data_IF_001873918068
#
_entry.id   IF_001873918068
#
_cell.length_a   1.000
_cell.length_b   1.000
_cell.length_c   1.000
_cell.angle_alpha   90.00
_cell.angle_beta   90.00
_cell.angle_gamma   90.00
#
_symmetry.space_group_name_H-M   'P 1'
#
loop_
_entity.id
_entity.type
_entity.pdbx_description
1 polymer ?
#
# COMPACT_ATOMS: atom_id res chain seq x y z
N UNK A 1 -20.05 7.76 -10.50
CA UNK A 1 -20.56 6.51 -9.83
C UNK A 1 -19.41 6.38 -8.47
N UNK A 2 -20.54 5.84 -7.14
CA UNK A 2 -19.51 5.79 -5.61
C UNK A 2 -20.48 4.52 -5.31
N UNK A 3 -19.16 3.42 -5.23
CA UNK A 3 -20.02 2.27 -4.18
C UNK A 3 -18.68 2.29 -2.81
N UNK A 4 -19.46 2.36 -1.72
CA UNK A 4 -18.40 2.41 -0.35
C UNK A 4 -19.09 1.16 0.71
N UNK A 5 -18.10 0.70 1.35
CA UNK A 5 -18.68 -0.69 2.20
C UNK A 5 -17.93 -0.01 3.46
N UNK A 6 -18.06 -0.70 4.52
CA UNK A 6 -17.34 -0.37 5.62
C UNK A 6 -15.27 -0.51 5.65
N UNK A 7 -15.32 -0.92 4.72
CA UNK A 7 -13.64 -1.30 4.35
C UNK A 7 -13.09 -0.15 3.50
N UNK A 8 -13.84 0.32 2.50
CA UNK A 8 -13.24 0.92 1.06
C UNK A 8 -14.55 1.73 0.15
N UNK A 9 -14.15 2.76 0.13
CA UNK A 9 -14.79 3.46 -0.70
C UNK A 9 -14.13 3.82 -2.50
N UNK A 10 -15.45 3.31 -3.51
CA UNK A 10 -14.83 3.10 -4.82
C UNK A 10 -15.66 3.97 -5.40
N UNK A 11 -14.78 5.45 -6.69
CA UNK A 11 -15.19 6.22 -6.70
C UNK A 11 -15.00 6.46 -8.20
N UNK A 12 -16.06 6.07 -9.35
CA UNK A 12 -15.35 6.26 -10.97
C UNK A 12 -15.13 8.25 -11.29
N UNK A 13 -13.96 8.05 -11.48
CA UNK A 13 -13.49 9.53 -12.38
C UNK A 13 -13.31 9.51 -12.95
N UNK A 14 -13.67 10.84 -14.41
CA UNK A 14 -13.47 10.87 -15.10
C UNK A 14 -12.65 12.16 -15.71
N UNK A 15 -11.82 11.56 -16.50
CA UNK A 15 -10.78 13.44 -17.34
C UNK A 15 -11.38 13.57 -18.32
N UNK A 16 -11.33 14.76 -18.53
CA UNK A 16 -11.44 15.35 -19.69
C UNK A 16 -10.27 16.21 -20.45
N UNK A 17 -10.02 16.18 -21.72
CA UNK A 17 -9.00 16.88 -22.14
C UNK A 17 -9.28 18.03 -23.09
N UNK A 18 -8.95 19.40 -23.06
CA UNK A 18 -8.92 20.00 -24.54
C UNK A 18 -7.96 19.65 -25.67
N UNK A 19 -6.49 18.77 -25.17
CA UNK A 19 -5.66 18.63 -26.21
C UNK A 19 -5.84 16.60 -25.78
N UNK A 20 -5.47 16.44 -27.24
CA UNK A 20 -5.36 14.64 -27.22
C UNK A 20 -4.37 14.46 -25.84
N UNK A 21 -4.52 13.41 -25.30
CA UNK A 21 -3.57 12.53 -24.05
C UNK A 21 -2.36 11.94 -25.48
N UNK A 22 -1.24 11.90 -24.74
CA UNK A 22 -0.11 11.11 -25.67
C UNK A 22 -0.07 9.89 -25.88
N UNK A 23 -0.19 9.50 -26.85
CA UNK A 23 -0.12 8.05 -27.16
C UNK A 23 1.01 7.38 -26.04
N UNK A 24 2.27 7.89 -25.53
CA UNK A 24 3.24 7.42 -25.17
C UNK A 24 2.74 6.74 -23.10
N UNK A 25 1.81 6.71 -23.02
CA UNK A 25 0.87 6.51 -21.57
C UNK A 25 0.76 5.63 -21.63
N UNK A 26 0.71 4.83 -22.09
CA UNK A 26 0.50 3.39 -21.94
C UNK A 26 1.86 2.55 -22.07
N UNK A 27 1.70 1.32 -21.03
CA UNK A 27 2.72 0.65 -20.80
C UNK A 27 2.62 -0.67 -21.98
N UNK A 28 3.76 -1.50 -22.41
CA UNK A 28 3.79 -2.62 -22.74
C UNK A 28 2.29 -3.82 -22.70
N UNK A 29 1.82 -3.37 -22.10
CA UNK A 29 0.72 -4.46 -21.81
C UNK A 29 -0.85 -3.79 -22.40
N UNK A 30 -0.44 -2.08 -22.88
CA UNK A 30 -1.45 -1.46 -23.50
C UNK A 30 -2.32 -0.49 -22.31
N UNK A 31 -2.18 -0.75 -21.00
CA UNK A 31 -2.73 0.14 -19.64
C UNK A 31 -1.92 1.31 -20.18
N UNK A 32 -3.10 2.52 -19.84
CA UNK A 32 -2.45 3.60 -19.09
C UNK A 32 -1.90 4.20 -18.15
N UNK A 33 -0.43 4.50 -17.89
CA UNK A 33 0.11 4.68 -17.22
C UNK A 33 -0.09 6.43 -16.64
N UNK A 34 -1.45 6.15 -15.64
CA UNK A 34 -1.97 7.37 -14.71
C UNK A 34 -1.79 7.41 -13.28
N UNK A 35 -1.30 8.24 -13.09
CA UNK A 35 -0.85 8.78 -11.16
C UNK A 35 -2.27 10.08 -10.85
N UNK A 36 -2.53 9.79 -10.03
CA UNK A 36 -3.38 10.63 -9.50
C UNK A 36 -3.10 11.22 -7.90
N UNK A 37 -2.86 12.79 -7.78
CA UNK A 37 -2.28 13.25 -6.35
C UNK A 37 -3.89 13.76 -5.68
N UNK A 38 -4.26 13.03 -5.22
CA UNK A 38 -5.63 13.42 -4.23
C UNK A 38 -5.21 13.83 -2.55
N UNK A 39 -5.76 14.62 -2.07
CA UNK A 39 -6.21 14.41 -0.98
C UNK A 39 -7.69 14.40 -0.13
N UNK A 40 -8.04 12.90 0.49
CA UNK A 40 -8.88 12.73 0.36
C UNK A 40 -9.04 13.26 2.23
N UNK A 41 -10.62 13.87 2.64
CA UNK A 41 -11.06 14.25 4.02
C UNK A 41 -12.24 13.54 4.59
N UNK A 42 -12.12 12.63 4.96
CA UNK A 42 -13.87 12.48 5.65
C UNK A 42 -14.50 12.68 6.86
N UNK A 43 -15.79 13.28 7.10
CA UNK A 43 -16.44 14.31 7.74
C UNK A 43 -16.50 12.90 9.10
N UNK A 44 -16.50 11.94 9.27
CA UNK A 44 -16.22 11.00 10.44
C UNK A 44 -14.65 11.34 11.25
N UNK A 45 -13.78 11.53 10.45
CA UNK A 45 -12.49 11.88 10.86
C UNK A 45 -11.79 12.95 11.75
N UNK A 46 -13.32 14.09 11.75
CA UNK A 46 -12.80 15.32 11.56
C UNK A 46 -12.89 16.04 13.07
N UNK A 47 -13.08 15.32 14.01
CA UNK A 47 -13.11 15.35 15.62
C UNK A 47 -11.64 14.90 16.42
N UNK A 48 -11.34 13.40 15.42
CA UNK A 48 -9.82 12.34 15.97
C UNK A 48 -8.55 13.07 15.50
N UNK A 49 -8.71 13.82 15.08
CA UNK A 49 -7.44 14.80 14.69
C UNK A 49 -6.67 13.85 13.60
N UNK A 50 -6.75 12.69 12.93
CA UNK A 50 -6.60 12.08 12.14
C UNK A 50 -6.86 12.68 10.69
N UNK A 51 -5.63 12.86 9.66
CA UNK A 51 -5.69 12.99 8.44
C UNK A 51 -5.44 12.27 7.37
N UNK A 52 -5.44 11.54 6.98
CA UNK A 52 -5.15 10.31 5.44
C UNK A 52 -3.91 11.28 4.72
N UNK A 53 -4.10 12.48 4.97
CA UNK A 53 -3.20 13.52 3.89
C UNK A 53 -3.28 13.25 2.46
N UNK A 54 -1.69 13.71 2.30
CA UNK A 54 -2.34 13.36 0.44
C UNK A 54 -1.56 11.68 0.29
N UNK A 55 -2.19 11.45 -0.72
CA UNK A 55 -2.42 10.44 -1.41
C UNK A 55 -1.78 10.36 -3.16
N UNK A 56 -0.77 9.58 -3.46
CA UNK A 56 -0.58 9.07 -4.67
C UNK A 56 -0.98 7.48 -5.05
N UNK A 57 -2.29 7.66 -6.18
CA UNK A 57 -2.84 6.82 -6.46
C UNK A 57 -2.65 6.27 -8.12
N UNK A 58 -2.64 4.90 -8.39
CA UNK A 58 -2.39 4.95 -9.43
C UNK A 58 -3.99 4.20 -9.68
N UNK A 59 -4.47 5.00 -10.28
CA UNK A 59 -6.25 4.16 -10.46
C UNK A 59 -6.05 3.18 -12.46
N UNK A 60 -6.80 1.98 -11.86
CA UNK A 60 -7.33 1.11 -12.39
C UNK A 60 -8.37 2.02 -14.01
N UNK A 61 -7.83 2.34 -14.58
CA UNK A 61 -8.44 2.98 -16.15
C UNK A 61 -8.27 2.89 -17.16
N UNK A 62 -9.10 3.57 -18.14
CA UNK A 62 -9.20 3.35 -19.51
C UNK A 62 -9.14 4.80 -20.47
N UNK A 63 -8.37 5.09 -21.86
CA UNK A 63 -8.91 6.24 -22.75
C UNK A 63 -9.89 5.57 -23.14
N UNK A 64 -10.94 5.89 -23.25
CA UNK A 64 -12.27 5.97 -23.94
C UNK A 64 -12.13 6.42 -25.41
N UNK A 65 -11.26 7.90 -25.50
CA UNK A 65 -11.45 8.08 -26.34
C UNK A 65 -9.44 9.06 -26.33
N UNK A 66 -9.08 9.66 -27.26
CA UNK A 66 -7.92 10.52 -26.99
C UNK A 66 -8.62 11.71 -26.23
N UNK A 67 -8.82 11.94 -25.58
CA UNK A 67 -9.46 13.14 -25.31
C UNK A 67 -10.24 12.62 -23.45
N UNK A 68 -10.28 11.35 -23.22
CA UNK A 68 -11.60 10.96 -22.01
C UNK A 68 -10.66 9.78 -21.52
N UNK A 69 -10.25 9.82 -20.30
CA UNK A 69 -10.08 8.73 -19.37
C UNK A 69 -11.02 8.68 -18.52
N UNK A 70 -11.27 7.56 -18.03
CA UNK A 70 -12.01 7.17 -16.96
C UNK A 70 -11.59 6.51 -15.96
N UNK A 71 -11.25 6.08 -14.97
CA UNK A 71 -10.66 4.86 -14.18
C UNK A 71 -11.67 5.30 -12.77
N UNK A 72 -11.32 3.56 -12.26
CA UNK A 72 -11.74 3.06 -11.10
C UNK A 72 -10.68 3.84 -9.78
N UNK A 73 -11.16 4.75 -9.00
CA UNK A 73 -10.31 4.54 -7.47
C UNK A 73 -10.82 4.14 -6.51
N UNK A 74 -9.86 3.50 -5.74
CA UNK A 74 -10.19 3.01 -4.72
C UNK A 74 -9.49 3.84 -3.34
N UNK A 75 -10.30 3.78 -2.34
CA UNK A 75 -10.24 4.49 -1.43
C UNK A 75 -10.43 4.13 -0.01
N UNK A 76 -9.44 3.47 1.02
CA UNK A 76 -9.63 3.14 2.43
C UNK A 76 -10.48 3.84 3.32
N UNK A 77 -11.46 3.41 3.89
CA UNK A 77 -12.26 3.79 4.92
C UNK A 77 -11.99 3.48 5.89
N UNK A 78 -11.48 2.35 6.29
CA UNK A 78 -10.48 1.23 7.68
C UNK A 78 -9.41 2.54 8.16
N UNK A 79 -9.95 3.45 9.37
CA UNK A 79 -8.62 4.06 10.42
C UNK A 79 -9.07 3.62 11.57
N UNK A 80 -7.84 3.61 12.00
CA UNK A 80 -7.32 3.49 13.75
C UNK A 80 -7.00 4.91 14.35
N UNK A 81 -7.79 4.86 15.57
CA UNK A 81 -7.67 6.35 16.57
C UNK A 81 -6.24 5.23 16.88
N UNK A 82 -4.91 6.15 16.60
CA UNK A 82 -3.56 5.53 17.45
C UNK A 82 -3.44 6.57 18.11
N UNK A 83 -3.60 7.33 18.61
CA UNK A 83 -3.49 8.56 20.10
C UNK A 83 -3.15 8.48 21.50
N UNK A 84 -4.08 7.40 21.68
CA UNK A 84 -3.90 6.87 22.76
C UNK A 84 -2.17 5.74 23.19
N UNK A 85 -2.44 5.18 21.79
CA UNK A 85 -1.34 4.50 21.72
C UNK A 85 -0.25 5.14 21.68
N UNK A 86 -0.14 6.30 20.58
CA UNK A 86 1.37 6.94 20.44
C UNK A 86 1.82 7.62 21.74
N UNK A 87 0.86 7.79 22.41
CA UNK A 87 1.46 8.52 24.04
C UNK A 87 2.37 7.56 24.90
N UNK A 88 1.04 6.25 25.00
CA UNK A 88 1.88 5.13 25.90
C UNK A 88 3.10 4.44 25.18
N UNK A 89 3.40 4.48 23.71
CA UNK A 89 4.38 3.82 23.10
C UNK A 89 5.68 4.51 23.46
N UNK A 90 5.37 5.98 23.38
CA UNK A 90 6.63 6.83 23.97
C UNK A 90 6.88 6.82 25.25
N UNK A 91 5.91 6.55 26.31
CA UNK A 91 5.78 6.66 27.47
C UNK A 91 7.00 5.17 28.03
N UNK A 92 6.81 4.16 27.27
CA UNK A 92 7.43 2.92 26.93
C UNK A 92 8.63 3.06 26.52
N UNK A 93 9.23 3.49 25.78
CA UNK A 93 10.44 4.21 24.53
C UNK A 93 10.99 4.74 25.53
N UNK A 94 10.65 5.79 26.84
CA UNK A 94 11.22 6.46 27.51
C UNK A 94 11.78 5.86 29.14
N UNK A 95 10.60 4.66 29.27
CA UNK A 95 10.89 3.81 30.50
C UNK A 95 12.46 2.69 29.82
N UNK A 96 12.44 2.13 28.85
CA UNK A 96 13.22 1.07 28.10
C UNK A 96 14.36 1.89 28.35
N UNK A 97 15.04 3.37 27.95
CA UNK A 97 15.56 4.07 27.47
C UNK A 97 16.32 4.41 28.83
N UNK A 98 15.89 4.69 29.64
CA UNK A 98 15.61 4.64 31.12
C UNK A 98 16.57 3.29 31.97
N UNK A 99 16.07 2.06 31.51
CA UNK A 99 16.61 0.99 32.03
C UNK A 99 17.33 1.04 31.69
N UNK A 100 17.92 0.85 30.44
CA UNK A 100 19.25 0.73 30.02
C UNK A 100 19.84 1.69 30.34
N UNK A 101 19.82 2.96 30.40
CA UNK A 101 21.04 4.13 31.13
C UNK A 101 21.44 4.78 29.73
N UNK A 102 20.71 4.72 29.01
CA UNK A 102 21.33 5.35 27.70
C UNK A 102 20.04 6.27 26.96
N UNK A 103 20.65 7.08 25.90
CA UNK A 103 19.55 8.09 25.65
C UNK A 103 19.40 7.27 23.92
N UNK A 104 18.54 8.22 23.01
CA UNK A 104 18.58 7.66 21.40
C UNK A 104 19.84 8.36 20.85
N UNK A 105 20.71 8.95 20.96
CA UNK A 105 21.76 9.38 20.49
C UNK A 105 22.65 8.43 20.63
N UNK A 106 22.82 7.39 21.65
CA UNK A 106 23.69 6.31 21.99
C UNK A 106 23.15 4.49 21.03
N UNK A 107 22.36 5.45 20.22
CA UNK A 107 21.35 4.09 19.57
C UNK A 107 21.88 4.39 18.31
N UNK A 108 22.92 3.44 17.80
CA UNK A 108 23.52 3.81 16.16
C UNK A 108 24.03 2.82 15.76
N UNK A 109 24.33 2.59 14.16
CA UNK A 109 24.80 1.16 13.86
C UNK A 109 26.34 2.08 13.18
N UNK A 110 26.59 3.15 14.27
CA UNK A 110 28.34 3.84 13.84
C UNK A 110 29.15 3.25 14.38
N UNK A 111 28.94 2.49 15.49
CA UNK A 111 29.58 2.01 16.59
C UNK A 111 28.82 0.37 17.15
N UNK A 112 29.98 -0.17 17.32
CA UNK A 112 30.37 -1.49 18.03
C UNK A 112 28.74 -1.47 19.38
N UNK A 113 29.22 -0.33 19.92
CA UNK A 113 28.61 -0.51 21.40
C UNK A 113 27.03 0.38 21.10
N UNK A 114 27.07 1.10 20.09
CA UNK A 114 25.51 1.57 19.41
C UNK A 114 24.66 0.99 18.74
N UNK A 115 25.28 -0.08 17.97
CA UNK A 115 24.93 -1.23 17.03
C UNK A 115 24.28 -2.49 18.50
N UNK A 116 25.01 -2.94 19.47
CA UNK A 116 24.54 -3.60 20.31
C UNK A 116 23.89 -2.95 21.28
N UNK A 117 23.46 -1.34 21.69
CA UNK A 117 22.20 -0.64 22.32
C UNK A 117 21.02 -0.85 21.15
N UNK A 118 21.20 -0.44 20.22
CA UNK A 118 20.45 -1.11 18.92
C UNK A 118 19.37 -2.31 19.24
N UNK A 119 20.41 -3.18 18.64
CA UNK A 119 19.51 -4.46 19.09
C UNK A 119 19.04 -5.23 20.06
N UNK A 120 19.49 -4.69 21.69
CA UNK A 120 18.61 -4.68 23.27
C UNK A 120 17.45 -4.11 22.96
N UNK A 121 18.01 -2.82 22.43
CA UNK A 121 16.68 -1.85 22.58
C UNK A 121 15.11 -2.35 21.41
N UNK A 122 15.44 -2.69 20.56
CA UNK A 122 14.55 -3.04 19.69
C UNK A 122 14.22 -4.73 20.30
N UNK A 123 14.39 -5.21 20.95
CA UNK A 123 14.43 -6.61 21.49
C UNK A 123 13.14 -6.30 22.66
N UNK A 124 13.53 -5.48 23.47
CA UNK A 124 12.93 -5.14 24.40
C UNK A 124 11.32 -4.06 23.84
N UNK A 125 11.48 -2.83 22.91
CA UNK A 125 10.21 -2.48 22.58
C UNK A 125 9.36 -3.60 21.42
N UNK A 126 9.95 -4.97 20.60
CA UNK A 126 9.23 -5.46 20.45
C UNK A 126 8.67 -6.61 21.05
N UNK A 127 9.17 -7.09 22.49
CA UNK A 127 8.53 -7.59 23.53
C UNK A 127 7.63 -7.10 24.58
N UNK A 128 7.57 -5.40 24.17
CA UNK A 128 6.23 -4.70 25.10
C UNK A 128 5.52 -4.16 24.33
N UNK A 129 5.82 -3.73 22.72
CA UNK A 129 4.94 -3.14 21.76
C UNK A 129 3.87 -3.66 21.20
N UNK A 130 3.61 -5.25 21.35
CA UNK A 130 2.64 -5.61 20.28
C UNK A 130 1.43 -5.68 21.51
N UNK A 131 1.67 -5.77 22.95
CA UNK A 131 0.94 -5.65 23.93
C UNK A 131 -0.10 -4.13 23.97
N UNK A 132 0.87 -3.29 23.63
CA UNK A 132 0.40 -1.99 24.16
C UNK A 132 -0.75 -1.60 22.38
N UNK A 133 -0.19 -2.15 21.19
CA UNK A 133 -1.05 -1.94 20.03
C UNK A 133 -2.41 -2.50 20.38
N UNK A 134 -2.06 -3.77 21.10
CA UNK A 134 -3.82 -4.74 20.80
C UNK A 134 -4.56 -3.86 21.95
N UNK A 135 -3.81 -3.03 23.14
CA UNK A 135 -5.00 -2.59 24.25
C UNK A 135 -5.05 -0.97 23.56
N UNK A 136 -4.40 -0.67 22.61
CA UNK A 136 -4.50 1.24 22.64
C UNK A 136 -4.89 1.78 21.44
N UNK A 137 -5.24 0.65 20.31
CA UNK A 137 -5.51 0.61 18.71
C UNK A 137 -6.52 0.79 18.98
N UNK A 138 -7.36 1.62 18.59
CA UNK A 138 -8.64 1.37 18.48
C UNK A 138 -9.34 1.46 16.94
N UNK A 139 -10.10 0.76 16.02
CA UNK A 139 -10.36 1.21 15.14
C UNK A 139 -11.82 2.46 15.10
N UNK A 140 -11.60 2.84 13.86
CA UNK A 140 -12.67 4.06 13.95
C UNK A 140 -13.92 3.35 13.10
N UNK A 141 -14.80 3.53 13.49
CA UNK A 141 -15.91 2.92 12.91
C UNK A 141 -16.44 3.60 12.10
N UNK A 142 -16.47 2.95 10.55
CA UNK A 142 -17.12 3.96 9.70
C UNK A 142 -18.20 4.32 9.41
N UNK A 143 -19.32 5.44 9.84
CA UNK A 143 -20.43 5.21 9.88
C UNK A 143 -21.53 5.02 8.55
N UNK A 144 -22.86 4.71 8.46
CA UNK A 144 -23.72 4.18 7.50
C UNK A 144 -23.64 5.22 6.40
N UNK A 145 -23.16 6.86 6.83
CA UNK A 145 -23.11 7.60 5.73
C UNK A 145 -22.37 8.82 6.24
N UNK A 146 -21.63 9.34 5.44
CA UNK A 146 -20.40 10.94 5.90
C UNK A 146 -20.74 11.16 4.63
N UNK A 147 -19.82 12.83 4.31
CA UNK A 147 -19.13 13.35 3.65
C UNK A 147 -17.80 12.91 3.27
N UNK A 148 -17.52 12.60 2.02
CA UNK A 148 -16.12 12.45 1.51
C UNK A 148 -15.82 14.15 0.25
N UNK A 149 -14.71 14.68 1.49
CA UNK A 149 -14.37 15.85 0.40
C UNK A 149 -12.96 15.15 -0.34
N UNK A 150 -12.87 15.27 -1.30
CA UNK A 150 -12.11 14.83 -1.90
C UNK A 150 -11.41 16.17 -3.04
N UNK A 151 -9.98 16.22 -3.07
CA UNK A 151 -8.98 17.33 -3.76
C UNK A 151 -8.45 16.29 -4.85
N UNK A 152 -8.43 16.96 -5.71
CA UNK A 152 -7.23 16.24 -6.70
C UNK A 152 -5.96 17.43 -7.00
N UNK A 153 -5.04 17.25 -6.64
CA UNK A 153 -3.82 18.39 -7.02
C UNK A 153 -2.98 17.77 -8.03
N UNK A 154 -3.10 17.05 -8.75
CA UNK A 154 -2.28 16.82 -9.76
C UNK A 154 -2.42 15.28 -10.58
N UNK A 155 -2.91 15.76 -12.02
CA UNK A 155 -2.99 14.59 -13.22
C UNK A 155 -1.72 14.11 -13.37
N UNK A 156 -1.25 12.89 -13.06
CA UNK A 156 0.84 12.87 -14.19
C UNK A 156 -0.07 11.99 -14.73
N UNK A 157 0.47 11.70 -16.11
CA UNK A 157 1.29 10.56 -17.07
C UNK A 157 2.42 10.38 -17.10
N UNK A 158 2.49 9.05 -16.47
CA UNK A 158 3.74 8.53 -16.55
C UNK A 158 4.48 7.84 -18.32
N UNK A 159 5.70 8.23 -18.56
CA UNK A 159 5.67 7.36 -19.84
C UNK A 159 6.51 5.95 -19.29
N UNK A 160 5.90 5.34 -20.38
CA UNK A 160 6.29 3.37 -20.04
C UNK A 160 7.78 3.78 -20.03
N UNK A 161 7.98 3.03 -18.81
CA UNK A 161 9.88 2.86 -18.44
C UNK A 161 10.50 1.95 -20.26
N UNK A 162 11.83 2.84 -20.56
CA UNK A 162 12.16 1.88 -21.50
C UNK A 162 12.89 0.89 -20.56
N UNK A 163 12.90 -0.17 -21.82
CA UNK A 163 13.42 -1.23 -21.28
C UNK A 163 14.80 -1.39 -21.00
N UNK A 164 14.97 -1.76 -19.65
CA UNK A 164 15.89 -2.14 -19.02
C UNK A 164 17.14 -1.91 -19.75
N UNK A 165 18.25 -1.25 -19.66
CA UNK A 165 19.44 -1.22 -20.18
C UNK A 165 20.11 -2.04 -19.95
N UNK A 166 20.27 -3.08 -21.05
CA UNK A 166 21.42 -4.15 -21.19
C UNK A 166 22.79 -3.89 -20.92
N UNK A 167 23.48 -4.03 -20.33
CA UNK A 167 25.03 -3.83 -19.40
C UNK A 167 25.77 -5.01 -20.43
N UNK A 168 25.07 -5.79 -21.46
CA UNK A 168 26.07 -6.67 -21.60
C UNK A 168 26.60 -7.93 -20.68
N UNK A 169 26.49 -7.42 -19.74
CA UNK A 169 26.88 -8.26 -18.60
C UNK A 169 26.13 -9.12 -18.03
N UNK A 170 25.63 -10.53 -17.46
CA UNK A 170 25.22 -11.08 -16.66
C UNK A 170 24.34 -11.00 -14.89
N UNK A 171 23.61 -10.86 -14.26
CA UNK A 171 23.64 -10.95 -13.04
C UNK A 171 24.99 -11.38 -12.28
N UNK A 172 25.06 -12.63 -12.58
CA UNK A 172 26.39 -13.19 -11.84
C UNK A 172 27.43 -12.45 -12.20
N UNK A 173 28.16 -12.21 -13.22
CA UNK A 173 29.10 -11.51 -13.32
C UNK A 173 29.21 -9.71 -12.64
N UNK A 174 27.79 -9.25 -12.86
CA UNK A 174 27.74 -8.12 -12.21
C UNK A 174 28.19 -8.32 -10.44
N UNK A 175 27.85 -9.16 -10.16
CA UNK A 175 27.95 -9.31 -8.28
C UNK A 175 29.27 -10.27 -8.84
N UNK A 176 30.09 -10.75 -9.43
CA UNK A 176 31.29 -10.97 -9.35
C UNK A 176 32.32 -10.20 -9.39
N UNK A 177 32.06 -8.60 -9.68
CA UNK A 177 32.58 -7.56 -9.81
C UNK A 177 33.16 -6.67 -8.89
N UNK A 178 34.84 -5.94 -9.18
CA UNK A 178 34.68 -5.27 -7.81
C UNK A 178 33.87 -3.98 -8.00
N UNK A 179 33.83 -3.29 -6.64
CA UNK A 179 33.18 -1.38 -6.92
C UNK A 179 33.21 -0.84 -8.13
N UNK A 180 34.27 -0.87 -8.12
CA UNK A 180 35.22 0.36 -9.20
C UNK A 180 34.72 -0.38 -10.57
N UNK A 181 34.90 -1.71 -10.53
CA UNK A 181 34.50 -2.53 -12.36
C UNK A 181 32.94 -2.19 -12.45
N UNK A 182 32.07 -2.36 -11.54
CA UNK A 182 30.74 -1.75 -11.56
C UNK A 182 30.40 -0.54 -11.85
N UNK A 183 30.90 0.35 -10.95
CA UNK A 183 30.78 2.34 -11.32
C UNK A 183 31.45 2.51 -12.53
N UNK A 184 32.68 1.63 -13.29
CA UNK A 184 32.92 2.62 -14.72
C UNK A 184 31.63 1.61 -15.87
N UNK A 185 31.18 0.78 -15.44
CA UNK A 185 29.97 0.30 -16.40
C UNK A 185 28.69 1.15 -15.97
N UNK A 186 28.43 1.19 -14.58
CA UNK A 186 27.28 2.04 -14.05
C UNK A 186 27.64 3.89 -14.72
N UNK A 187 28.97 4.18 -15.01
CA UNK A 187 28.96 5.85 -15.80
C UNK A 187 28.72 5.45 -17.80
N UNK A 188 28.32 4.16 -17.92
CA UNK A 188 28.71 3.93 -18.97
C UNK A 188 27.27 4.02 -19.73
N UNK A 189 26.18 3.72 -18.42
CA UNK A 189 24.91 3.69 -18.71
C UNK A 189 24.52 5.18 -19.75
N UNK A 190 23.64 4.67 -20.81
CA UNK A 190 22.99 6.29 -21.18
C UNK A 190 22.31 6.84 -20.79
N UNK A 191 22.26 8.54 -20.91
CA UNK A 191 21.47 9.30 -19.53
C UNK A 191 19.86 8.99 -20.33
N UNK A 192 19.15 8.40 -20.89
CA UNK A 192 18.11 7.70 -21.02
C UNK A 192 17.85 6.57 -20.14
N UNK A 193 18.69 6.19 -19.31
CA UNK A 193 18.49 4.75 -18.56
C UNK A 193 18.87 5.53 -16.82
N UNK A 194 19.35 6.59 -16.85
CA UNK A 194 19.61 7.07 -15.70
C UNK A 194 18.43 6.91 -14.32
N UNK A 195 18.54 6.92 -13.45
CA UNK A 195 16.91 7.15 -12.37
C UNK A 195 17.15 7.94 -12.28
N UNK A 196 16.72 9.21 -13.18
CA UNK A 196 15.78 10.75 -12.68
C UNK A 196 14.57 10.21 -12.61
N UNK A 197 13.87 9.95 -11.70
CA UNK A 197 12.24 9.45 -12.05
C UNK A 197 11.64 10.53 -12.57
N UNK A 198 11.70 11.70 -12.61
CA UNK A 198 11.16 13.18 -13.57
C UNK A 198 11.45 12.89 -14.80
N UNK A 199 12.46 12.49 -15.42
CA UNK A 199 12.78 12.17 -16.57
C UNK A 199 11.44 11.51 -17.66
N UNK A 200 10.55 10.26 -16.57
CA UNK A 200 9.57 9.76 -17.78
C UNK A 200 8.05 10.41 -17.23
N UNK A 201 7.87 10.95 -15.81
CA UNK A 201 6.80 12.09 -15.65
C UNK A 201 6.69 13.00 -16.74
N UNK A 202 5.32 12.97 -17.21
CA UNK A 202 4.81 14.76 -17.63
C UNK A 202 3.38 14.73 -17.00
N UNK A 203 3.96 15.59 -16.10
CA UNK A 203 3.04 16.16 -15.74
C UNK A 203 1.71 16.96 -16.54
N UNK A 204 0.70 16.62 -16.84
CA UNK A 204 -0.53 17.44 -17.35
C UNK A 204 -0.97 18.18 -17.17
N UNK A 205 -1.46 18.29 -15.70
CA UNK A 205 -2.28 19.23 -15.05
C UNK A 205 -2.18 19.19 -14.20
N UNK A 206 -1.92 20.31 -13.26
CA UNK A 206 -1.74 20.88 -12.24
C UNK A 206 -3.28 21.83 -11.55
N UNK A 207 -3.56 21.27 -10.89
CA UNK A 207 -4.86 22.05 -10.48
C UNK A 207 -5.79 21.78 -8.82
N UNK A 208 -6.71 22.22 -8.48
CA UNK A 208 -7.41 22.24 -7.52
C UNK A 208 -8.82 22.03 -6.89
N UNK A 209 -9.44 20.46 -8.17
CA UNK A 209 -10.30 19.96 -8.03
C UNK A 209 -10.56 19.67 -6.96
N UNK A 210 -11.81 20.28 -6.47
CA UNK A 210 -12.62 19.54 -5.17
C UNK A 210 -13.59 19.51 -5.39
N UNK A 211 -14.16 18.38 -4.54
CA UNK A 211 -15.90 17.81 -4.82
C UNK A 211 -15.80 17.56 -3.19
N UNK A 212 -17.51 17.67 -2.74
CA UNK A 212 -18.03 17.69 -1.95
C UNK A 212 -18.86 16.53 -1.85
N UNK A 213 -18.81 14.74 -1.60
CA UNK A 213 -19.29 13.79 -2.14
C UNK A 213 -19.95 13.26 -0.58
N UNK A 214 -21.25 13.24 -0.95
CA UNK A 214 -22.34 12.30 0.06
C UNK A 214 -22.12 10.60 -0.51
N UNK A 215 -21.59 10.10 1.07
CA UNK A 215 -21.42 9.08 0.52
C UNK A 215 -22.97 7.81 1.14
N UNK A 216 -22.58 6.87 0.89
CA UNK A 216 -23.69 5.78 2.26
C UNK A 216 -23.21 4.38 2.10
N UNK A 217 -22.57 4.18 2.59
CA UNK A 217 -22.42 2.62 2.51
C UNK A 217 -23.11 1.83 2.92
N UNK A 218 -22.96 0.55 1.96
CA UNK A 218 -23.99 -0.55 1.34
C UNK A 218 -23.14 -1.42 1.60
N UNK A 219 -23.21 -2.33 2.42
CA UNK A 219 -22.70 -3.73 2.79
C UNK A 219 -23.68 -4.98 2.09
N UNK A 220 -24.66 -4.26 1.57
CA UNK A 220 -25.23 -5.72 0.86
C UNK A 220 -24.61 -6.76 -0.30
N UNK A 221 -23.40 -5.80 -0.74
CA UNK A 221 -22.80 -6.98 -1.64
C UNK A 221 -21.07 -7.14 -1.07
N UNK A 222 -21.52 -7.20 -0.04
CA UNK A 222 -20.17 -7.89 1.16
C UNK A 222 -20.93 -9.21 1.84
N UNK A 223 -19.63 -9.85 1.17
CA UNK A 223 -20.13 -11.23 1.45
C UNK A 223 -18.64 -12.18 2.03
N UNK A 224 -19.01 -11.57 3.68
CA UNK A 224 -17.69 -12.54 4.81
C UNK A 224 -17.91 -13.97 5.04
N UNK A 225 -17.04 -14.86 5.09
CA UNK A 225 -16.49 -15.93 5.29
C UNK A 225 -15.94 -15.88 6.53
N UNK A 226 -15.97 -16.08 7.77
CA UNK A 226 -15.47 -16.27 8.70
C UNK A 226 -14.81 -17.74 8.82
N UNK A 227 -13.35 -17.95 9.02
CA UNK A 227 -12.85 -19.41 8.97
C UNK A 227 -12.50 -19.39 10.45
N UNK A 228 -11.40 -18.59 10.75
CA UNK A 228 -10.71 -18.79 12.25
C UNK A 228 -9.88 -20.10 12.55
N UNK A 229 -9.40 -20.71 11.52
CA UNK A 229 -8.34 -21.70 11.25
C UNK A 229 -7.44 -21.70 11.22
N UNK A 230 -6.21 -22.14 11.79
CA UNK A 230 -4.77 -21.86 11.55
C UNK A 230 -3.98 -23.44 11.39
N UNK A 231 -3.24 -23.51 10.67
CA UNK A 231 -2.19 -24.60 10.52
C UNK A 231 -1.13 -24.69 12.03
N UNK A 232 -0.66 -25.88 11.86
CA UNK A 232 -0.08 -26.46 13.19
C UNK A 232 1.24 -25.59 14.09
N UNK A 233 1.29 -24.55 13.26
CA UNK A 233 2.93 -23.15 12.97
C UNK A 233 1.76 -22.07 13.34
N UNK A 234 0.35 -22.48 13.84
CA UNK A 234 -0.17 -21.47 14.41
C UNK A 234 -0.57 -20.19 13.34
N UNK A 235 -0.04 -20.22 12.05
CA UNK A 235 -0.77 -19.31 11.40
C UNK A 235 -1.90 -19.84 10.07
N UNK A 236 -2.75 -18.89 9.79
CA UNK A 236 -3.80 -19.58 9.23
C UNK A 236 -4.87 -18.05 8.66
N UNK A 237 -6.21 -18.07 8.53
CA UNK A 237 -7.16 -17.56 8.04
C UNK A 237 -8.04 -16.94 9.16
N UNK A 238 -8.53 -15.92 9.54
CA UNK A 238 -9.59 -14.99 10.38
C UNK A 238 -10.63 -15.17 9.75
N UNK A 239 -10.80 -13.93 8.45
CA UNK A 239 -11.96 -14.45 7.60
C UNK A 239 -11.47 -13.68 5.93
N UNK A 240 -13.02 -13.91 5.10
CA UNK A 240 -12.24 -13.90 3.51
C UNK A 240 -14.03 -12.59 3.54
N UNK A 241 -13.20 -11.41 2.99
CA UNK A 241 -14.62 -10.89 2.93
C UNK A 241 -14.57 -10.54 0.61
N UNK A 242 -15.55 -10.61 0.59
CA UNK A 242 -15.73 -10.48 -1.40
C UNK A 242 -16.69 -9.48 -1.32
N UNK A 243 -16.03 -8.64 -2.51
CA UNK A 243 -16.90 -6.90 -2.40
C UNK A 243 -16.98 -7.46 -3.83
N UNK A 244 -17.98 -6.10 -4.72
CA UNK A 244 -17.85 -6.29 -6.33
C UNK A 244 -16.45 -6.46 -6.71
N UNK A 245 -15.89 -5.52 -6.04
CA UNK A 245 -14.44 -4.96 -6.44
C UNK A 245 -13.16 -5.76 -5.98
N UNK A 246 -13.50 -6.08 -4.69
CA UNK A 246 -11.84 -6.91 -4.49
C UNK A 246 -12.43 -7.98 -3.33
N UNK A 247 -11.33 -9.03 -3.05
CA UNK A 247 -11.33 -9.80 -2.07
C UNK A 247 -10.22 -9.37 -1.26
N UNK A 248 -11.03 -9.47 0.33
CA UNK A 248 -9.86 -9.25 1.29
C UNK A 248 -9.91 -10.01 2.45
N UNK A 249 -8.65 -10.71 2.47
CA UNK A 249 -8.11 -11.76 3.49
C UNK A 249 -7.55 -11.67 4.10
N UNK A 250 -8.16 -11.61 5.64
CA UNK A 250 -7.62 -11.03 7.10
C UNK A 250 -6.35 -12.74 7.65
N UNK A 251 -5.25 -12.40 7.79
CA UNK A 251 -5.20 -13.86 8.50
C UNK A 251 -5.16 -13.53 9.94
N UNK A 252 -4.82 -14.88 10.14
CA UNK A 252 -4.62 -15.42 11.64
C UNK A 252 -3.59 -15.82 12.34
N UNK A 253 -2.94 -15.03 13.23
CA UNK A 253 -1.60 -15.71 13.85
C UNK A 253 -1.91 -16.10 15.41
N UNK A 254 -1.22 -17.23 16.04
CA UNK A 254 -1.63 -17.23 17.12
C UNK A 254 -0.04 -16.90 18.06
N UNK A 255 -0.58 -16.31 19.61
CA UNK A 255 0.52 -15.79 19.89
C UNK A 255 1.60 -16.95 19.83
N UNK A 256 3.22 -16.02 19.55
CA UNK A 256 4.21 -16.84 19.32
C UNK A 256 4.50 -17.62 17.86
N UNK A 257 3.30 -17.49 17.02
CA UNK A 257 3.52 -17.81 15.91
C UNK A 257 4.52 -16.45 15.15
N UNK A 258 5.35 -17.07 14.11
CA UNK A 258 6.19 -16.36 13.41
C UNK A 258 5.37 -15.51 12.05
N UNK A 259 5.36 -14.12 12.07
CA UNK A 259 4.39 -13.06 11.76
C UNK A 259 4.52 -12.64 9.77
N UNK A 260 6.07 -13.23 9.81
CA UNK A 260 6.78 -12.86 8.26
C UNK A 260 6.40 -13.55 7.70
N UNK A 261 4.74 -13.96 6.96
CA UNK A 261 4.26 -14.67 6.24
C UNK A 261 3.78 -13.71 5.12
N UNK A 262 3.66 -13.91 3.58
CA UNK A 262 3.33 -13.12 2.47
C UNK A 262 2.05 -13.96 2.09
N UNK A 263 0.92 -13.51 1.91
CA UNK A 263 -0.37 -14.36 1.41
C UNK A 263 0.00 -13.58 -0.15
N UNK A 264 -0.50 -14.82 -0.93
CA UNK A 264 -0.59 -14.98 -2.31
C UNK A 264 -2.04 -15.28 -2.17
N UNK A 265 -2.91 -15.14 -3.48
CA UNK A 265 -4.14 -15.52 -3.69
C UNK A 265 -3.93 -15.86 -5.49
N UNK A 266 -4.45 -16.86 -5.67
CA UNK A 266 -4.36 -17.21 -7.21
C UNK A 266 -6.23 -17.23 -7.30
N UNK A 267 -6.24 -16.87 -9.11
CA UNK A 267 -7.49 -17.12 -9.54
C UNK A 267 -8.20 -18.76 -9.75
N UNK A 268 -8.62 -19.22 -10.45
CA UNK A 268 -9.21 -20.57 -11.28
C UNK A 268 -8.12 -21.33 -12.31
N UNK A 269 -7.68 -20.40 -12.88
CA UNK A 269 -6.82 -20.71 -13.87
C UNK A 269 -4.91 -20.54 -13.36
N UNK A 270 -4.69 -20.40 -11.92
CA UNK A 270 -3.96 -20.23 -11.50
C UNK A 270 -2.96 -19.21 -11.53
N UNK A 271 -3.76 -17.92 -12.21
CA UNK A 271 -2.79 -16.53 -11.93
C UNK A 271 -3.18 -15.99 -10.75
N UNK A 272 -1.94 -14.97 -10.37
CA UNK A 272 -2.04 -14.11 -9.05
C UNK A 272 -3.29 -13.09 -9.28
N UNK A 273 -3.78 -13.07 -8.19
CA UNK A 273 -4.85 -12.05 -8.30
C UNK A 273 -3.70 -10.97 -8.23
N UNK A 274 -4.29 -9.88 -8.85
CA UNK A 274 -3.71 -8.17 -8.72
C UNK A 274 -3.36 -7.71 -7.16
N UNK A 275 -2.35 -8.13 -6.54
CA UNK A 275 -2.36 -7.18 -5.19
C UNK A 275 -2.56 -5.65 -4.99
N UNK A 276 -3.93 -5.39 -4.72
CA UNK A 276 -4.02 -3.52 -3.96
C UNK A 276 -3.17 -3.09 -3.57
N UNK A 277 -3.71 -3.65 -2.14
CA UNK A 277 -2.87 -3.18 -0.65
C UNK A 277 -2.92 -4.03 0.17
N UNK A 278 -1.83 -3.64 1.69
CA UNK A 278 -1.99 -4.80 2.75
C UNK A 278 -2.30 -3.84 3.89
N UNK A 279 -3.13 -3.56 4.64
CA UNK A 279 -3.71 -3.01 6.10
C UNK A 279 -2.24 -4.11 6.67
N UNK A 280 -2.49 -3.61 7.85
CA UNK A 280 -1.50 -3.82 8.80
C UNK A 280 -1.85 -5.42 9.42
N UNK A 281 -2.92 -5.65 9.18
CA UNK A 281 -4.52 -6.38 9.28
C UNK A 281 -4.59 -7.55 7.97
N UNK A 282 -4.76 -7.21 6.66
CA UNK A 282 -5.40 -7.42 5.64
C UNK A 282 -4.62 -7.69 4.47
N UNK A 283 -5.50 -8.16 3.62
CA UNK A 283 -4.59 -8.36 2.25
C UNK A 283 -5.73 -8.01 1.44
N UNK A 284 -5.99 -7.26 0.13
CA UNK A 284 -6.62 -6.68 -0.60
C UNK A 284 -6.16 -7.21 -2.17
N UNK A 285 -6.99 -7.90 -2.69
CA UNK A 285 -6.99 -8.54 -3.94
C UNK A 285 -7.88 -7.87 -5.00
N UNK A 286 -7.66 -7.27 -6.41
CA UNK A 286 -8.42 -6.86 -7.11
C UNK A 286 -9.21 -7.86 -7.90
N UNK A 287 -10.16 -8.19 -7.95
CA UNK A 287 -11.19 -9.21 -8.83
C UNK A 287 -11.50 -8.85 -9.73
N UNK A 288 -11.26 -7.79 -10.50
CA UNK A 288 -11.74 -6.79 -12.08
C UNK A 288 -12.28 -7.94 -13.03
N UNK A 289 -14.04 -7.31 -13.07
CA UNK A 289 -14.55 -8.10 -13.72
C UNK A 289 -14.56 -9.56 -13.88
N UNK A 290 -13.73 -10.03 -13.19
CA UNK A 290 -13.70 -11.85 -13.03
C UNK A 290 -14.77 -12.63 -12.54
N UNK A 291 -15.52 -13.68 -12.89
CA UNK A 291 -16.37 -14.55 -12.27
C UNK A 291 -15.72 -15.59 -11.71
N UNK A 292 -14.68 -15.05 -10.21
CA UNK A 292 -13.85 -16.13 -9.62
C UNK A 292 -15.00 -16.51 -9.10
N UNK A 293 -14.72 -17.95 -8.99
CA UNK A 293 -15.83 -18.73 -8.39
C UNK A 293 -15.02 -20.08 -7.80
N UNK A 294 -13.76 -19.79 -7.15
CA UNK A 294 -12.68 -19.96 -6.18
C UNK A 294 -11.64 -19.16 -6.33
N UNK A 295 -10.83 -19.23 -5.10
CA UNK A 295 -9.57 -18.71 -5.26
C UNK A 295 -8.54 -19.52 -4.31
N UNK A 296 -7.45 -20.06 -4.62
CA UNK A 296 -6.36 -20.60 -4.17
C UNK A 296 -5.67 -19.57 -3.16
N UNK A 297 -5.44 -20.04 -1.44
CA UNK A 297 -4.65 -18.58 -0.91
C UNK A 297 -3.65 -20.09 -0.34
N UNK A 298 -2.40 -19.22 -0.62
CA UNK A 298 -1.00 -19.64 0.05
C UNK A 298 -0.12 -18.78 1.10
N UNK A 299 -0.34 -19.08 2.02
CA UNK A 299 0.88 -18.48 2.57
C UNK A 299 2.62 -18.97 2.57
N UNK A 300 3.14 -18.07 2.50
CA UNK A 300 4.38 -18.01 1.81
C UNK A 300 5.37 -18.05 2.82
N UNK A 301 6.54 -18.35 3.69
CA UNK A 301 7.38 -17.84 4.53
C UNK A 301 8.15 -17.18 3.51
N UNK A 302 8.91 -16.16 4.26
CA UNK A 302 9.89 -14.83 3.77
C UNK A 302 11.22 -15.30 3.22
N UNK A 303 11.36 -16.42 4.47
CA UNK A 303 12.69 -17.01 4.16
C UNK A 303 13.02 -18.13 4.11
N UNK A 304 12.37 -18.55 2.86
CA UNK A 304 12.58 -19.66 2.63
C UNK A 304 12.82 -19.64 0.87
#
# INVERSE_FOLDING_TARGET
>A
EIYANDLTCYITVKAVSEEPFPDTLMDQDGKPCISLVTEPRYSFLEDTGMNPGMQYINPEGEFTDDHTYIAILRLDTQFEDTAEFEQKYQEMVDEILAEMGITMDDINDETEEGHANLEEFNDRVLARGGALQSQYVKPIVTPETYTLNLTFKEFIGDKAEPEFWDSGYTQEELEAMSEAEFQEIMNQMPEEYSQNPNKYQNYWFKGDWSFEIPVTVDNSLTETLEINETNEEGIGLASIARTPYEITITPLYKEGSDSDCFLVALDADGNMLPYNRSSSDSYNYAIQDKNISFIDIYLLDYMQ
#
